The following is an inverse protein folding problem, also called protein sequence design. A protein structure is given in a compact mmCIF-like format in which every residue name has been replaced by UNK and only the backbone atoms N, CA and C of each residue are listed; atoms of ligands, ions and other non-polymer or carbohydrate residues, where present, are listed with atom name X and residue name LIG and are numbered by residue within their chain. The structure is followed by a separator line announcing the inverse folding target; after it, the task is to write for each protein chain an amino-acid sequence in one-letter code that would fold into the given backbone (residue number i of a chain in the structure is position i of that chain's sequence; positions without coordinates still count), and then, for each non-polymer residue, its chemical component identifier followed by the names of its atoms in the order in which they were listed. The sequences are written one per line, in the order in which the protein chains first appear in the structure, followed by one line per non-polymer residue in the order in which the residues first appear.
data_IF_900006551318
#
_entry.id   IF_900006551318
#
_cell.length_a   1.000
_cell.length_b   1.000
_cell.length_c   1.000
_cell.angle_alpha   90.00
_cell.angle_beta   90.00
_cell.angle_gamma   90.00
#
_symmetry.space_group_name_H-M   'P 1'
#
loop_
_entity.id
_entity.type
_entity.pdbx_description
1 polymer ?
#
# COMPACT_ATOMS: atom_id res chain seq x y z
N UNK A 1 -5.05 -38.04 -33.57
CA UNK A 1 -6.39 -37.26 -33.94
C UNK A 1 -6.47 -36.73 -32.80
N UNK A 2 -5.88 -35.03 -32.98
CA UNK A 2 -6.79 -33.77 -32.14
C UNK A 2 -8.13 -34.05 -32.11
N UNK A 3 -8.82 -34.21 -31.14
CA UNK A 3 -9.94 -33.89 -30.83
C UNK A 3 -9.86 -32.37 -30.38
N UNK A 4 -10.33 -31.55 -31.16
CA UNK A 4 -11.25 -30.31 -30.88
C UNK A 4 -12.13 -29.94 -29.70
N UNK A 5 -12.19 -30.55 -28.16
CA UNK A 5 -13.49 -30.30 -27.80
C UNK A 5 -13.32 -28.48 -27.66
N UNK A 6 -14.65 -28.47 -28.11
CA UNK A 6 -15.04 -26.81 -27.92
C UNK A 6 -15.53 -26.43 -26.93
N UNK A 7 -14.76 -25.37 -25.68
CA UNK A 7 -15.26 -24.87 -24.95
C UNK A 7 -16.75 -24.18 -24.62
N UNK A 8 -17.25 -24.86 -23.82
CA UNK A 8 -19.04 -23.98 -23.87
C UNK A 8 -19.13 -23.65 -23.09
N UNK A 9 -19.68 -21.99 -23.30
CA UNK A 9 -20.32 -21.05 -22.40
C UNK A 9 -21.71 -21.23 -22.33
N UNK A 10 -22.06 -21.49 -21.32
CA UNK A 10 -23.50 -21.38 -20.63
C UNK A 10 -24.03 -21.41 -19.79
N UNK A 11 -25.06 -20.89 -19.38
CA UNK A 11 -25.70 -20.60 -17.82
C UNK A 11 -26.48 -22.35 -17.96
N UNK A 12 -26.80 -22.62 -16.89
CA UNK A 12 -27.62 -23.69 -16.38
C UNK A 12 -29.01 -23.60 -16.79
N UNK A 13 -29.60 -23.69 -17.73
CA UNK A 13 -31.35 -23.59 -17.98
C UNK A 13 -31.82 -24.78 -17.20
N UNK A 14 -32.92 -24.99 -16.65
CA UNK A 14 -33.75 -26.13 -16.25
C UNK A 14 -34.31 -26.81 -17.63
N UNK A 15 -34.08 -27.86 -17.29
CA UNK A 15 -34.93 -28.91 -18.04
C UNK A 15 -35.02 -29.00 -19.42
N UNK A 16 -33.72 -29.91 -19.57
CA UNK A 16 -33.56 -31.26 -20.96
C UNK A 16 -32.45 -31.58 -20.68
N UNK A 17 -32.31 -33.15 -20.37
CA UNK A 17 -30.99 -33.65 -20.22
C UNK A 17 -30.34 -33.46 -21.47
N UNK A 18 -29.72 -32.89 -22.09
CA UNK A 18 -28.79 -32.58 -23.11
C UNK A 18 -27.51 -32.96 -22.40
N UNK A 19 -27.14 -34.57 -22.60
CA UNK A 19 -25.52 -34.64 -22.41
C UNK A 19 -24.73 -33.93 -23.66
N UNK A 20 -24.38 -32.75 -22.79
CA UNK A 20 -23.06 -31.96 -23.54
C UNK A 20 -22.16 -32.54 -23.15
N UNK A 21 -21.27 -33.20 -23.80
CA UNK A 21 -19.76 -33.90 -23.73
C UNK A 21 -18.75 -32.79 -23.80
N UNK A 22 -19.15 -31.27 -23.25
CA UNK A 22 -17.90 -30.48 -23.59
C UNK A 22 -17.87 -29.97 -22.00
N UNK A 23 -16.55 -29.46 -21.86
CA UNK A 23 -16.23 -28.93 -20.64
C UNK A 23 -16.08 -27.64 -20.69
N UNK A 24 -16.98 -27.40 -19.41
CA UNK A 24 -17.10 -25.96 -19.68
C UNK A 24 -16.03 -25.17 -19.48
N UNK A 25 -15.87 -23.99 -20.18
CA UNK A 25 -15.63 -22.51 -19.53
C UNK A 25 -14.93 -22.45 -18.11
N UNK A 26 -13.86 -21.89 -17.52
CA UNK A 26 -13.54 -21.73 -15.68
C UNK A 26 -14.81 -20.06 -15.87
N UNK A 27 -15.43 -20.25 -14.68
CA UNK A 27 -15.81 -18.82 -14.39
C UNK A 27 -14.85 -18.09 -13.89
N UNK A 28 -14.45 -17.13 -13.89
CA UNK A 28 -13.23 -16.25 -13.92
C UNK A 28 -13.79 -14.73 -13.53
N UNK A 29 -12.96 -14.01 -12.25
CA UNK A 29 -13.90 -12.66 -11.68
C UNK A 29 -11.77 -12.24 -11.58
N UNK A 30 -12.52 -10.67 -11.80
CA UNK A 30 -11.13 -9.72 -11.77
C UNK A 30 -11.50 -8.57 -10.58
N UNK A 31 -11.06 -8.46 -9.64
CA UNK A 31 -11.18 -7.20 -8.68
C UNK A 31 -10.20 -6.75 -8.86
N UNK A 32 -9.92 -5.47 -8.79
CA UNK A 32 -8.89 -4.72 -8.44
C UNK A 32 -8.16 -4.90 -6.85
N UNK A 33 -6.82 -5.56 -6.57
CA UNK A 33 -6.33 -5.58 -5.39
C UNK A 33 -5.31 -4.95 -4.97
N UNK A 34 -5.01 -3.44 -5.75
CA UNK A 34 -4.14 -2.47 -6.00
C UNK A 34 -4.67 -1.24 -7.07
N UNK A 35 -4.22 -0.24 -6.73
CA UNK A 35 -4.65 1.40 -7.27
C UNK A 35 -4.74 0.67 -8.90
N UNK A 36 -6.15 1.74 -8.80
CA UNK A 36 -6.86 1.73 -10.43
C UNK A 36 -6.55 3.13 -10.98
N UNK A 37 -5.96 3.85 -10.10
CA UNK A 37 -5.40 5.60 -10.57
C UNK A 37 -4.19 5.37 -9.71
N UNK A 38 -2.95 5.92 -10.89
CA UNK A 38 -1.85 6.13 -10.91
C UNK A 38 -0.95 6.83 -12.00
N UNK A 39 -0.12 7.33 -11.67
CA UNK A 39 0.86 8.17 -12.19
C UNK A 39 2.22 7.57 -12.84
N UNK A 40 2.23 8.17 -14.22
CA UNK A 40 3.52 7.71 -15.07
C UNK A 40 4.84 7.57 -14.40
N UNK A 41 5.08 7.96 -13.30
CA UNK A 41 6.44 7.78 -12.77
C UNK A 41 6.38 7.10 -11.46
N UNK A 42 5.30 6.48 -10.79
CA UNK A 42 4.92 5.58 -9.86
C UNK A 42 5.46 4.61 -10.11
N UNK A 43 5.98 3.76 -8.91
CA UNK A 43 6.70 2.60 -9.12
C UNK A 43 5.56 1.50 -9.66
N UNK A 44 6.43 0.06 -10.02
CA UNK A 44 5.68 -0.93 -10.68
C UNK A 44 4.61 -1.70 -9.77
N UNK A 45 3.70 -1.90 -10.26
CA UNK A 45 2.29 -2.64 -9.17
C UNK A 45 2.30 -4.36 -9.73
N UNK A 46 2.64 -4.56 -8.35
CA UNK A 46 2.32 -6.30 -8.33
C UNK A 46 0.20 -6.32 -8.48
N UNK A 47 0.06 -6.67 -10.25
CA UNK A 47 -1.02 -7.26 -9.73
C UNK A 47 -1.85 -8.63 -8.70
N UNK A 48 -3.11 -8.23 -8.57
CA UNK A 48 -3.71 -9.04 -7.60
C UNK A 48 -5.41 -9.31 -7.74
N UNK A 49 -6.11 -10.40 -7.83
CA UNK A 49 -7.41 -10.35 -7.08
C UNK A 49 -8.25 -10.75 -8.62
N UNK A 50 -7.13 -11.65 -9.54
CA UNK A 50 -7.90 -12.72 -10.13
C UNK A 50 -8.19 -13.89 -9.68
N UNK A 51 -9.15 -14.38 -9.90
CA UNK A 51 -9.75 -15.76 -9.45
C UNK A 51 -10.41 -16.42 -10.58
N UNK A 52 -10.14 -18.01 -10.98
CA UNK A 52 -9.70 -18.70 -9.99
C UNK A 52 -7.78 -18.24 -9.96
N UNK A 53 -7.31 -18.81 -8.54
CA UNK A 53 -5.26 -18.02 -8.69
C UNK A 53 -4.46 -19.06 -9.82
N UNK A 54 -3.42 -18.62 -10.40
CA UNK A 54 -2.87 -19.40 -11.08
C UNK A 54 -2.78 -18.67 -12.79
N UNK A 55 -4.06 -18.02 -12.98
CA UNK A 55 -4.38 -17.64 -14.42
C UNK A 55 -2.86 -16.13 -14.69
N UNK A 56 -3.19 -15.90 -16.04
CA UNK A 56 -2.29 -14.80 -16.18
C UNK A 56 -2.61 -13.46 -16.46
N UNK A 57 -2.03 -12.43 -16.22
CA UNK A 57 -1.79 -11.15 -16.28
C UNK A 57 -1.63 -10.36 -18.08
N UNK A 58 -2.25 -9.42 -18.38
CA UNK A 58 -1.46 -9.24 -19.67
C UNK A 58 -2.36 -7.54 -19.88
N UNK A 59 -1.89 -7.07 -21.02
CA UNK A 59 -2.35 -5.30 -21.25
C UNK A 59 -0.66 -4.49 -21.43
N UNK A 60 -1.12 -3.48 -21.77
CA UNK A 60 -0.09 -2.37 -21.86
C UNK A 60 0.78 -2.13 -20.10
N UNK A 61 2.06 -2.11 -20.76
CA UNK A 61 2.89 -2.39 -19.62
C UNK A 61 3.19 -3.21 -18.69
N UNK A 62 2.62 -4.23 -18.57
CA UNK A 62 2.41 -5.90 -17.76
C UNK A 62 3.16 -6.74 -18.38
N UNK A 63 4.05 -7.10 -17.54
CA UNK A 63 5.07 -8.34 -17.69
C UNK A 63 4.28 -9.70 -17.35
N UNK A 64 3.87 -10.45 -18.37
CA UNK A 64 2.71 -11.76 -17.95
C UNK A 64 3.53 -13.03 -17.34
N UNK A 65 4.80 -12.85 -17.09
CA UNK A 65 5.48 -13.84 -16.36
C UNK A 65 5.09 -13.91 -14.74
N UNK A 66 5.67 -12.33 -14.45
CA UNK A 66 5.92 -11.87 -12.75
C UNK A 66 4.45 -11.53 -12.61
N UNK A 67 3.13 -10.84 -13.35
CA UNK A 67 2.32 -9.91 -13.02
C UNK A 67 2.70 -8.80 -12.94
N UNK A 68 3.85 -7.73 -13.28
CA UNK A 68 3.74 -6.59 -12.58
C UNK A 68 3.74 -5.37 -13.95
N UNK A 69 2.47 -4.82 -13.28
CA UNK A 69 2.29 -3.34 -14.46
C UNK A 69 3.19 -2.41 -14.41
N UNK A 70 4.09 -1.56 -15.26
CA UNK A 70 4.72 -1.01 -14.74
C UNK A 70 4.49 0.24 -16.01
N UNK A 71 3.68 1.53 -14.77
CA UNK A 71 3.57 2.69 -14.71
C UNK A 71 3.55 3.79 -16.54
N UNK A 72 5.33 3.55 -16.16
CA UNK A 72 6.25 4.20 -17.16
C UNK A 72 6.17 3.35 -18.52
N UNK A 73 6.28 2.23 -18.60
CA UNK A 73 6.07 1.41 -20.22
C UNK A 73 4.82 1.74 -20.87
N UNK A 74 3.48 1.16 -19.71
CA UNK A 74 2.17 1.60 -20.13
C UNK A 74 2.08 3.07 -20.59
N UNK A 75 2.86 4.02 -20.30
CA UNK A 75 2.40 5.45 -20.73
C UNK A 75 1.29 6.15 -20.00
N UNK A 76 0.60 6.99 -20.58
CA UNK A 76 -0.43 7.84 -19.99
C UNK A 76 -1.17 7.37 -20.74
N UNK A 77 -2.88 7.55 -20.02
CA UNK A 77 -4.38 7.39 -20.35
C UNK A 77 -4.98 6.05 -19.78
N UNK A 78 -5.66 5.18 -20.14
CA UNK A 78 -6.41 4.46 -19.67
C UNK A 78 -6.16 3.02 -20.43
N UNK A 79 -5.47 1.90 -19.63
CA UNK A 79 -5.04 0.95 -19.75
C UNK A 79 -5.71 -0.30 -19.11
N UNK A 80 -6.51 -1.05 -20.35
CA UNK A 80 -7.21 -2.13 -20.39
C UNK A 80 -6.00 -3.06 -19.70
N UNK A 81 -6.46 -3.77 -18.40
CA UNK A 81 -5.55 -4.89 -17.73
C UNK A 81 -6.51 -6.15 -17.88
N UNK A 82 -6.19 -7.43 -18.64
CA UNK A 82 -6.72 -8.85 -18.54
C UNK A 82 -6.06 -9.48 -17.47
N UNK A 83 -7.16 -10.49 -17.02
CA UNK A 83 -7.05 -11.53 -16.56
C UNK A 83 -7.39 -12.60 -17.29
N UNK A 84 -6.51 -13.59 -17.81
CA UNK A 84 -6.80 -14.83 -18.30
C UNK A 84 -6.41 -16.20 -17.44
N UNK A 85 -7.32 -17.47 -17.03
CA UNK A 85 -7.36 -18.54 -16.70
C UNK A 85 -7.66 -19.64 -17.69
N UNK A 86 -7.14 -20.41 -17.51
CA UNK A 86 -7.16 -22.02 -18.31
C UNK A 86 -7.14 -22.83 -17.14
N UNK A 87 -8.42 -23.77 -17.65
CA UNK A 87 -8.20 -24.74 -16.76
C UNK A 87 -7.46 -26.23 -16.88
N UNK A 88 -7.99 -27.44 -16.20
CA UNK A 88 -7.09 -28.45 -16.76
C UNK A 88 -7.68 -29.25 -18.22
N UNK A 89 -8.48 -28.81 -18.62
CA UNK A 89 -9.67 -28.70 -19.57
C UNK A 89 -8.89 -28.14 -21.00
N UNK A 90 -8.11 -27.41 -21.08
CA UNK A 90 -7.49 -26.70 -21.82
C UNK A 90 -8.59 -25.34 -22.28
N UNK A 91 -9.70 -25.03 -21.08
CA UNK A 91 -10.71 -24.47 -21.84
C UNK A 91 -10.28 -22.68 -21.22
N UNK A 92 -10.10 -21.32 -21.72
CA UNK A 92 -9.73 -20.32 -21.05
C UNK A 92 -11.06 -19.15 -21.09
N UNK A 93 -10.75 -18.70 -19.86
CA UNK A 93 -12.02 -17.35 -19.59
C UNK A 93 -11.06 -16.14 -19.64
N UNK A 94 -11.72 -14.90 -19.33
CA UNK A 94 -11.05 -13.56 -19.26
C UNK A 94 -11.43 -12.94 -18.81
N UNK A 95 -11.13 -12.02 -17.96
CA UNK A 95 -11.86 -10.74 -17.66
C UNK A 95 -10.71 -9.26 -17.16
N UNK A 96 -11.34 -8.68 -17.45
CA UNK A 96 -10.49 -7.11 -17.61
C UNK A 96 -11.00 -5.83 -16.50
N UNK A 97 -9.89 -4.99 -15.67
CA UNK A 97 -10.29 -3.84 -15.51
C UNK A 97 -9.56 -3.08 -16.19
N UNK A 98 -9.79 -1.72 -15.81
CA UNK A 98 -8.64 -0.33 -16.09
C UNK A 98 -7.96 0.23 -15.16
N UNK A 99 -6.99 0.38 -15.68
CA UNK A 99 -5.71 1.44 -15.09
C UNK A 99 -5.64 2.52 -16.05
N UNK A 100 -5.93 4.04 -14.70
CA UNK A 100 -5.72 5.48 -15.13
C UNK A 100 -4.20 5.41 -15.15
N UNK A 101 -3.60 5.58 -16.15
CA UNK A 101 -2.06 6.08 -15.75
C UNK A 101 -2.36 7.86 -16.12
N UNK A 102 -2.06 8.53 -15.16
CA UNK A 102 -1.96 10.38 -15.66
C UNK A 102 -0.10 10.61 -15.82
N UNK A 103 -0.41 11.53 -16.46
CA UNK A 103 0.89 12.45 -16.57
C UNK A 103 1.10 12.91 -15.49
N UNK A 104 2.66 12.83 -15.12
CA UNK A 104 3.70 13.88 -13.80
C UNK A 104 3.57 14.88 -13.73
N UNK A 105 2.70 15.40 -12.74
CA UNK A 105 2.25 16.92 -12.41
C UNK A 105 4.46 17.40 -11.69
N UNK A 106 4.54 18.67 -12.26
CA UNK A 106 5.54 19.29 -11.76
C UNK A 106 5.42 19.34 -10.10
N UNK A 107 6.59 18.42 -9.60
CA UNK A 107 6.26 18.48 -8.08
C UNK A 107 7.75 18.97 -7.22
N UNK A 108 7.53 19.78 -6.32
CA UNK A 108 8.51 20.71 -5.68
C UNK A 108 7.98 20.39 -4.27
N UNK A 109 9.46 19.62 -3.58
CA UNK A 109 8.71 19.44 -2.08
C UNK A 109 8.93 21.00 -1.69
N UNK A 110 8.39 20.92 -0.74
CA UNK A 110 7.80 22.26 0.32
C UNK A 110 6.24 22.42 -0.13
N UNK A 111 5.84 21.96 -1.36
CA UNK A 111 4.09 22.60 -1.60
C UNK A 111 3.68 20.73 -1.39
N UNK A 112 2.30 21.27 -1.32
CA UNK A 112 1.39 20.27 -0.63
C UNK A 112 1.35 19.56 -1.82
N UNK A 113 1.14 18.11 -2.00
CA UNK A 113 0.61 17.30 -3.02
C UNK A 113 -0.86 16.64 -2.27
N UNK A 114 -1.70 16.56 -3.44
CA UNK A 114 -3.26 16.17 -3.62
C UNK A 114 -2.61 14.59 -3.67
N UNK A 115 -3.14 13.02 -2.91
CA UNK A 115 -3.14 12.20 -3.32
C UNK A 115 -4.08 11.86 -4.41
N UNK A 116 -3.79 11.44 -5.71
CA UNK A 116 -5.29 11.21 -6.70
C UNK A 116 -5.90 10.05 -6.53
N UNK A 117 -5.65 9.18 -5.24
CA UNK A 117 -6.58 7.63 -4.93
C UNK A 117 -7.97 8.05 -4.52
N UNK A 118 -7.56 8.93 -3.35
CA UNK A 118 -8.76 9.45 -2.28
C UNK A 118 -8.64 11.28 -1.96
N UNK A 119 -8.15 11.87 -3.06
CA UNK A 119 -8.21 13.44 -3.32
C UNK A 119 -7.46 14.06 -2.04
N UNK A 120 -7.10 13.44 -1.01
CA UNK A 120 -6.75 13.93 0.28
C UNK A 120 -5.33 14.82 0.12
N UNK A 121 -5.07 15.77 0.81
CA UNK A 121 -3.83 16.91 0.23
C UNK A 121 -2.81 17.27 1.72
N UNK A 122 -1.65 16.20 0.99
CA UNK A 122 -0.78 16.42 2.30
C UNK A 122 0.76 17.36 1.88
N UNK A 123 1.18 18.35 3.05
CA UNK A 123 2.05 18.89 3.18
C UNK A 123 3.19 18.24 2.86
N UNK A 124 4.29 18.38 2.00
CA UNK A 124 5.36 18.19 2.28
C UNK A 124 6.59 19.20 2.98
N UNK A 125 7.72 18.19 3.04
CA UNK A 125 8.85 18.96 4.07
C UNK A 125 10.23 18.09 3.17
N UNK A 126 11.23 19.68 2.93
CA UNK A 126 12.66 19.62 2.51
C UNK A 126 13.40 18.88 3.56
N UNK A 127 14.23 17.84 4.48
CA UNK A 127 14.83 17.58 5.35
C UNK A 127 16.12 17.05 4.27
N UNK A 128 17.23 17.79 4.46
CA UNK A 128 18.52 17.26 3.74
C UNK A 128 18.13 16.77 2.10
N UNK A 129 18.68 15.76 1.52
CA UNK A 129 17.96 15.68 0.27
C UNK A 129 16.92 14.62 -0.14
N UNK A 130 16.00 14.69 1.08
CA UNK A 130 15.09 13.90 0.68
C UNK A 130 13.55 14.89 1.03
N UNK A 131 12.61 14.31 0.47
CA UNK A 131 11.50 15.45 0.47
C UNK A 131 10.42 14.12 1.14
N UNK A 132 10.06 14.35 2.36
CA UNK A 132 9.24 13.74 3.03
C UNK A 132 7.45 14.49 3.34
N UNK A 133 6.25 13.66 2.95
CA UNK A 133 5.25 14.21 4.00
C UNK A 133 5.31 14.41 5.35
N UNK A 134 5.00 15.78 5.52
CA UNK A 134 5.09 16.48 6.46
C UNK A 134 3.58 16.41 7.83
N UNK A 135 2.62 15.79 7.03
CA UNK A 135 1.81 14.58 8.13
C UNK A 135 1.74 13.57 7.79
N UNK A 136 0.98 12.77 8.85
CA UNK A 136 0.45 11.33 8.89
C UNK A 136 -0.13 10.97 7.45
N UNK A 137 0.27 9.35 6.62
CA UNK A 137 -0.84 9.45 5.98
C UNK A 137 -2.49 8.68 6.88
N UNK A 138 -3.04 9.01 5.58
CA UNK A 138 -4.38 8.85 6.05
C UNK A 138 -5.29 7.95 5.22
N UNK A 139 -4.45 7.14 4.32
CA UNK A 139 -5.15 6.48 3.51
C UNK A 139 -6.24 5.57 4.16
N UNK A 140 -7.17 5.24 2.79
CA UNK A 140 -7.53 3.88 3.15
C UNK A 140 -8.96 4.03 4.24
N UNK A 141 -9.87 2.44 4.46
CA UNK A 141 -10.96 2.70 4.76
C UNK A 141 -10.91 2.44 6.59
N UNK A 142 -11.78 2.80 6.93
CA UNK A 142 -11.95 3.00 8.56
C UNK A 142 -12.19 1.26 8.87
N UNK A 143 -11.36 0.13 9.91
CA UNK A 143 -12.05 -0.46 10.49
C UNK A 143 -11.63 -0.67 12.05
N UNK A 144 -12.62 -1.13 12.89
CA UNK A 144 -12.58 -1.65 13.89
C UNK A 144 -11.29 -2.15 14.62
N UNK A 145 -10.68 -1.36 15.67
CA UNK A 145 -10.04 -2.35 16.39
C UNK A 145 -10.06 -3.92 16.82
N UNK A 146 -10.80 -4.03 16.96
CA UNK A 146 -11.42 -5.35 17.05
C UNK A 146 -11.10 -6.51 15.90
N UNK A 147 -10.83 -5.98 14.42
CA UNK A 147 -10.46 -7.25 13.50
C UNK A 147 -8.99 -6.65 13.02
N UNK A 148 -8.45 -7.67 12.38
CA UNK A 148 -6.92 -7.48 12.16
C UNK A 148 -7.09 -7.07 11.05
N UNK A 149 -6.34 -6.19 10.15
CA UNK A 149 -6.42 -5.95 8.52
C UNK A 149 -6.08 -7.25 7.87
N UNK A 150 -6.62 -7.42 6.77
CA UNK A 150 -6.65 -8.58 6.02
C UNK A 150 -6.22 -8.48 4.17
N UNK A 151 -5.66 -9.18 4.00
CA UNK A 151 -5.66 -9.14 2.47
C UNK A 151 -6.85 -9.50 1.51
N UNK A 152 -7.80 -8.83 1.53
CA UNK A 152 -9.35 -8.68 1.50
C UNK A 152 -9.79 -7.68 0.28
N UNK A 153 -8.24 -6.62 -0.70
CA UNK A 153 -8.76 -6.01 -1.76
C UNK A 153 -9.27 -4.82 -0.97
N UNK A 154 -9.24 -4.32 -0.04
CA UNK A 154 -9.69 -3.00 0.64
C UNK A 154 -8.83 -2.40 1.15
N UNK A 155 -8.26 -1.42 0.80
CA UNK A 155 -6.97 -0.86 2.37
C UNK A 155 -8.03 -0.01 2.93
N UNK A 156 -7.17 -0.68 4.47
CA UNK A 156 -7.80 -0.71 5.53
C UNK A 156 -6.83 0.42 6.44
N UNK A 157 -7.69 1.01 7.56
CA UNK A 157 -7.10 2.06 8.59
C UNK A 157 -7.23 1.46 9.70
N UNK A 158 -6.50 1.75 10.98
CA UNK A 158 -7.41 2.28 12.32
C UNK A 158 -7.56 3.13 12.36
N UNK A 159 -8.14 3.76 13.22
CA UNK A 159 -8.26 5.65 13.76
C UNK A 159 -7.74 4.97 15.03
N UNK A 160 -7.10 6.01 16.13
CA UNK A 160 -6.50 5.60 17.37
C UNK A 160 -8.11 5.53 18.52
N UNK A 161 -8.02 4.58 18.94
CA UNK A 161 -9.31 4.58 20.03
C UNK A 161 -10.27 4.44 19.30
N UNK A 162 -10.50 3.92 18.32
CA UNK A 162 -11.61 4.10 16.81
C UNK A 162 -12.52 5.10 16.78
N UNK A 163 -11.54 6.29 16.95
CA UNK A 163 -12.41 7.43 16.58
C UNK A 163 -11.94 8.04 15.52
N UNK A 164 -12.70 8.39 14.65
CA UNK A 164 -12.35 9.20 12.95
C UNK A 164 -11.65 10.37 13.20
N UNK A 165 -12.10 10.84 13.79
CA UNK A 165 -11.53 12.08 14.43
C UNK A 165 -9.82 12.70 14.97
N UNK A 166 -9.47 10.84 15.66
CA UNK A 166 -8.18 10.88 15.80
C UNK A 166 -7.37 10.91 14.67
N UNK A 167 -8.03 9.72 13.27
CA UNK A 167 -7.49 10.11 11.91
C UNK A 167 -7.30 11.62 10.81
N UNK A 168 -8.78 12.19 11.52
CA UNK A 168 -8.55 13.24 11.09
C UNK A 168 -7.31 14.40 11.20
N UNK A 169 -6.64 14.53 12.65
CA UNK A 169 -6.23 15.12 13.48
C UNK A 169 -4.24 14.43 13.51
N UNK A 170 -4.32 12.88 13.21
CA UNK A 170 -3.04 12.74 13.45
C UNK A 170 -2.61 11.83 12.79
N UNK A 171 -3.49 11.19 11.33
CA UNK A 171 -3.51 10.15 10.32
C UNK A 171 -3.98 9.11 10.76
N UNK A 172 -4.10 8.13 9.71
CA UNK A 172 -4.11 6.49 10.32
C UNK A 172 -3.06 5.24 10.77
N UNK A 173 -3.77 4.41 11.57
CA UNK A 173 -2.64 3.60 11.95
C UNK A 173 -3.03 2.26 11.45
N UNK A 174 -1.40 1.39 11.17
CA UNK A 174 -1.40 0.45 10.00
C UNK A 174 -0.73 -0.41 10.26
N UNK A 175 -0.98 -1.96 10.33
CA UNK A 175 -0.18 -3.19 10.93
C UNK A 175 0.52 -3.03 8.80
N UNK A 176 1.59 -3.86 9.40
CA UNK A 176 2.91 -3.77 8.95
C UNK A 176 2.44 -4.52 7.21
N UNK A 177 1.67 -5.68 6.95
CA UNK A 177 1.26 -6.09 6.15
C UNK A 177 0.57 -5.55 5.23
N UNK A 178 -0.83 -5.35 5.79
CA UNK A 178 -1.43 -3.85 5.30
C UNK A 178 -1.00 -2.95 4.57
N UNK A 179 0.10 -1.92 5.10
CA UNK A 179 0.56 -1.02 4.48
C UNK A 179 1.80 -1.49 3.62
N UNK A 180 2.24 -2.30 3.70
CA UNK A 180 2.80 -2.79 2.17
C UNK A 180 2.24 -3.75 1.17
N UNK A 181 0.81 -3.80 1.15
CA UNK A 181 -0.28 -4.88 0.44
C UNK A 181 0.47 -6.14 -0.01
N UNK A 182 0.90 -6.96 1.71
CA UNK A 182 1.54 -8.05 1.83
C UNK A 182 2.30 -8.40 0.54
N UNK A 183 3.31 -7.40 0.15
CA UNK A 183 4.63 -7.45 -0.49
C UNK A 183 5.33 -7.23 0.74
N UNK A 184 6.73 -8.04 0.82
CA UNK A 184 7.86 -7.90 1.43
C UNK A 184 9.01 -6.80 0.36
N UNK A 185 8.63 -6.04 -0.46
CA UNK A 185 9.55 -5.56 -1.36
C UNK A 185 10.15 -3.99 -0.43
N UNK A 186 11.17 -3.83 -0.02
CA UNK A 186 11.72 -2.50 0.51
C UNK A 186 11.71 -1.11 -0.23
N UNK A 187 11.39 -0.30 0.31
CA UNK A 187 11.15 0.81 -0.54
C UNK A 187 9.74 0.84 -1.76
N UNK A 188 8.78 -0.11 -1.54
CA UNK A 188 7.64 -0.77 -2.31
C UNK A 188 6.73 0.83 -1.90
N UNK A 189 5.92 1.06 -3.08
CA UNK A 189 4.95 1.79 -2.86
C UNK A 189 3.88 2.19 -1.47
N UNK A 190 3.34 0.91 -1.74
CA UNK A 190 2.51 0.73 -0.44
C UNK A 190 1.59 1.34 -0.44
N UNK A 191 0.91 1.68 0.83
CA UNK A 191 -0.24 2.65 0.74
C UNK A 191 0.25 4.09 0.41
N UNK A 192 1.66 4.50 0.24
CA UNK A 192 1.77 5.36 -0.11
C UNK A 192 1.66 6.23 -1.60
N UNK A 193 1.11 7.64 -1.80
CA UNK A 193 0.95 8.11 -2.64
C UNK A 193 1.63 7.98 -4.32
N UNK A 194 1.10 7.51 -4.99
CA UNK A 194 1.89 7.41 -6.41
C UNK A 194 3.35 8.50 -6.66
N UNK A 195 4.61 7.64 -6.46
CA UNK A 195 5.63 8.61 -6.74
C UNK A 195 6.21 8.83 -5.31
N UNK A 196 5.95 8.09 -4.33
CA UNK A 196 6.09 8.31 -3.17
C UNK A 196 6.38 6.48 -2.51
N UNK A 197 6.94 6.39 -1.70
CA UNK A 197 7.51 4.74 -1.01
C UNK A 197 7.57 4.92 0.24
N UNK A 198 7.05 4.09 0.89
CA UNK A 198 7.23 3.58 2.68
C UNK A 198 9.05 3.66 2.59
N UNK A 199 9.07 4.26 3.72
CA UNK A 199 10.78 4.53 4.19
C UNK A 199 11.20 3.38 4.17
N UNK A 200 12.83 3.07 4.20
CA UNK A 200 13.53 1.86 4.49
C UNK A 200 14.21 2.69 5.26
N UNK A 201 15.03 1.69 6.31
CA UNK A 201 15.99 1.80 7.21
C UNK A 201 16.62 2.88 6.74
N UNK A 202 17.26 2.86 5.62
CA UNK A 202 18.53 4.23 4.49
C UNK A 202 17.97 5.30 4.83
N UNK A 203 16.49 5.03 4.24
CA UNK A 203 16.01 6.65 4.51
C UNK A 203 15.71 7.28 5.61
N UNK A 204 15.61 6.21 6.98
CA UNK A 204 15.45 6.74 8.43
C UNK A 204 16.56 7.38 8.62
N UNK A 205 18.05 6.44 8.80
CA UNK A 205 19.32 7.01 8.88
C UNK A 205 20.06 8.35 7.85
N UNK A 206 19.31 8.32 6.81
CA UNK A 206 19.81 9.43 6.25
C UNK A 206 18.90 10.75 6.82
N UNK A 207 17.89 10.45 7.05
CA UNK A 207 17.22 11.58 8.25
C UNK A 207 17.41 12.14 9.28
N UNK A 208 17.81 11.10 10.07
CA UNK A 208 18.12 11.09 11.13
C UNK A 208 19.80 12.12 11.08
N UNK A 209 20.72 11.46 10.17
CA UNK A 209 22.41 12.19 10.06
C UNK A 209 22.03 13.71 10.28
N UNK A 210 21.14 14.21 9.64
CA UNK A 210 20.64 16.16 9.45
C UNK A 210 20.60 16.56 10.10
N UNK A 211 20.17 15.74 11.84
CA UNK A 211 19.61 16.24 13.01
C UNK A 211 20.33 15.59 13.99
N UNK A 212 21.58 14.99 13.82
CA UNK A 212 22.20 14.60 14.98
C UNK A 212 23.29 15.59 16.03
N UNK A 213 23.03 16.48 15.30
CA UNK A 213 23.97 17.38 15.98
C UNK A 213 23.80 17.52 17.76
N UNK A 214 24.28 16.87 18.78
CA UNK A 214 24.35 16.79 19.89
C UNK A 214 23.39 15.52 20.38
N UNK A 215 23.77 14.24 19.29
CA UNK A 215 23.30 13.16 20.03
C UNK A 215 21.65 12.72 19.54
N UNK A 216 20.69 13.79 19.58
CA UNK A 216 18.86 13.69 19.50
C UNK A 216 18.19 13.98 18.16
N UNK A 217 18.08 13.24 17.58
CA UNK A 217 17.40 13.82 16.72
C UNK A 217 16.16 13.92 16.51
N UNK A 218 15.11 13.23 17.63
CA UNK A 218 13.73 13.31 18.19
C UNK A 218 13.42 15.27 18.35
N UNK A 219 13.89 15.65 19.00
CA UNK A 219 13.56 17.51 19.29
C UNK A 219 13.28 17.75 17.50
N UNK A 220 14.29 17.75 17.10
CA UNK A 220 13.90 18.95 15.83
C UNK A 220 12.69 18.27 15.21
N UNK A 221 12.49 16.59 15.25
CA UNK A 221 10.97 15.93 14.42
C UNK A 221 10.06 16.23 14.63
N UNK A 222 9.79 16.30 16.18
CA UNK A 222 8.52 16.31 16.83
C UNK A 222 7.82 17.51 16.58
N UNK A 223 6.29 17.53 16.49
CA UNK A 223 5.76 18.65 16.22
C UNK A 223 6.00 19.87 16.76
N UNK A 224 6.80 20.13 17.87
CA UNK A 224 7.13 21.39 18.42
C UNK A 224 8.22 21.55 17.85
N UNK A 225 9.22 20.65 17.20
CA UNK A 225 10.78 20.89 16.76
C UNK A 225 10.23 21.96 15.40
N UNK A 226 11.63 21.95 15.09
CA UNK A 226 12.01 23.07 14.17
C UNK A 226 12.21 22.92 12.23
N UNK A 227 12.21 21.05 12.72
CA UNK A 227 12.24 20.49 10.93
C UNK A 227 11.14 20.71 9.95
N UNK A 228 10.04 20.91 10.27
CA UNK A 228 8.99 20.61 9.59
C UNK A 228 7.97 18.92 9.11
N UNK A 229 8.90 18.34 9.86
CA UNK A 229 8.58 16.72 9.95
C UNK A 229 7.52 16.43 10.62
N UNK A 230 7.21 17.03 12.15
CA UNK A 230 6.29 17.36 12.42
C UNK A 230 5.48 16.20 12.94
N UNK A 231 6.12 15.37 13.57
CA UNK A 231 5.81 14.14 14.27
C UNK A 231 4.67 14.39 15.54
N UNK A 232 3.38 14.35 15.01
CA UNK A 232 2.34 14.02 16.07
C UNK A 232 2.42 12.59 16.86
N UNK A 233 2.40 13.09 18.15
CA UNK A 233 2.27 11.88 19.37
C UNK A 233 1.10 10.65 19.31
N UNK A 234 0.92 10.39 17.85
CA UNK A 234 -0.59 9.37 17.82
C UNK A 234 -0.71 8.25 18.62
N UNK A 235 0.13 8.11 18.89
CA UNK A 235 -0.03 6.49 19.67
C UNK A 235 0.19 5.76 19.38
N UNK A 236 -0.04 4.07 19.32
CA UNK A 236 0.26 3.13 18.55
C UNK A 236 -1.47 1.46 19.13
N UNK A 237 -1.75 1.32 18.19
CA UNK A 237 -2.40 -0.43 18.46
C UNK A 237 -1.43 -0.89 18.78
N UNK A 238 -1.85 -1.84 20.13
CA UNK A 238 -0.75 -3.44 20.20
C UNK A 238 -1.52 -4.69 19.66
N UNK A 239 -0.54 -5.43 19.31
CA UNK A 239 -0.95 -6.95 18.71
C UNK A 239 -2.19 -7.63 19.74
N UNK A 240 -1.99 -7.05 21.08
CA UNK A 240 -3.52 -7.54 21.63
C UNK A 240 -4.72 -6.66 21.93
N UNK A 241 -4.61 -5.61 20.33
CA UNK A 241 -5.76 -4.96 19.92
C UNK A 241 -6.41 -3.05 21.08
N UNK A 242 -5.45 -3.29 22.52
CA UNK A 242 -5.24 -1.83 22.77
C UNK A 242 -4.36 -1.18 22.22
N UNK A 243 -4.72 0.01 22.86
CA UNK A 243 -4.88 1.66 22.69
C UNK A 243 -3.94 1.72 23.85
N UNK A 244 -2.48 2.49 23.15
CA UNK A 244 -1.78 3.05 24.59
C UNK A 244 -0.76 4.20 23.36
N UNK A 245 -0.18 5.22 24.15
CA UNK A 245 0.70 6.30 23.99
C UNK A 245 0.16 7.66 22.98
N UNK A 246 -1.25 7.75 23.12
CA UNK A 246 -1.65 8.97 22.06
C UNK A 246 -0.94 9.81 23.28
N UNK A 247 -0.57 11.19 22.56
CA UNK A 247 -0.05 12.40 23.22
C UNK A 247 1.40 12.42 24.14
N UNK A 248 1.93 10.96 23.77
CA UNK A 248 2.69 10.63 24.70
C UNK A 248 3.85 10.17 23.87
N UNK A 249 4.04 9.26 23.01
CA UNK A 249 5.00 8.94 22.12
C UNK A 249 4.00 8.42 20.26
N UNK A 250 4.55 8.61 19.53
CA UNK A 250 4.70 8.01 18.15
C UNK A 250 5.74 6.70 17.53
N UNK A 251 5.25 6.30 16.29
CA UNK A 251 5.73 5.10 16.26
C UNK A 251 6.03 5.16 14.44
N UNK A 252 6.34 5.01 13.85
CA UNK A 252 6.91 5.06 12.25
C UNK A 252 6.94 3.80 11.91
N UNK A 253 6.57 2.68 11.06
CA UNK A 253 6.99 1.49 10.08
C UNK A 253 8.14 2.20 9.01
N UNK A 254 9.01 1.35 8.86
CA UNK A 254 10.08 0.86 8.16
C UNK A 254 9.47 0.22 7.39
N UNK A 255 9.68 0.45 5.75
CA UNK A 255 9.96 -0.92 5.02
C UNK A 255 10.71 -2.53 5.13
N UNK A 256 11.72 -2.33 5.68
CA UNK A 256 12.79 -3.00 5.94
C UNK A 256 12.19 -3.62 7.22
N UNK A 257 12.15 -5.22 6.51
CA UNK A 257 11.90 -6.36 7.65
C UNK A 257 13.27 -6.55 8.64
N UNK A 258 12.51 -7.35 9.38
CA UNK A 258 13.29 -8.06 10.74
C UNK A 258 13.77 -9.28 10.56
N UNK A 259 12.25 -9.95 10.15
CA UNK A 259 11.87 -11.25 10.54
C UNK A 259 10.64 -11.16 9.42
N UNK A 260 10.47 -12.85 9.24
CA UNK A 260 8.89 -12.79 8.87
C UNK A 260 7.51 -12.34 9.87
N UNK A 261 8.09 -12.13 10.68
CA UNK A 261 6.66 -11.82 12.02
C UNK A 261 7.51 -10.05 12.23
N UNK A 262 8.58 -9.74 12.02
CA UNK A 262 8.67 -8.14 12.68
C UNK A 262 9.26 -7.55 11.36
N UNK A 263 9.20 -6.32 11.72
CA UNK A 263 9.74 -5.14 10.96
C UNK A 263 10.21 -4.41 11.88
N UNK A 264 11.15 -3.04 11.02
CA UNK A 264 11.92 -2.51 11.85
C UNK A 264 11.24 -0.84 11.81
N UNK A 265 11.03 -0.33 13.45
CA UNK A 265 9.90 0.68 13.98
C UNK A 265 11.13 2.08 14.12
N UNK A 266 10.61 3.17 14.60
CA UNK A 266 11.17 4.29 15.18
C UNK A 266 10.18 5.11 15.91
N UNK A 267 10.79 5.26 16.93
CA UNK A 267 9.80 5.82 18.22
C UNK A 267 10.15 7.10 18.45
N UNK A 268 9.21 8.02 18.60
CA UNK A 268 9.95 9.22 19.13
C UNK A 268 8.51 9.14 20.18
N UNK A 269 9.02 10.23 21.42
CA UNK A 269 8.55 10.37 23.15
C UNK A 269 8.88 11.74 23.49
N UNK A 270 7.91 12.02 24.16
CA UNK A 270 8.21 13.41 24.85
C UNK A 270 7.86 13.20 26.30
N UNK A 271 8.74 13.41 26.60
CA UNK A 271 9.95 14.63 27.01
C UNK A 271 11.29 14.19 26.05
N UNK A 272 11.69 12.78 25.74
CA UNK A 272 12.43 12.36 25.66
C UNK A 272 13.11 12.73 23.89
N UNK A 273 14.24 13.78 24.15
CA UNK A 273 14.75 14.46 22.87
C UNK A 273 15.84 13.03 21.83
N UNK A 274 15.35 11.75 22.16
CA UNK A 274 16.05 10.99 21.18
C UNK A 274 14.94 10.12 20.06
N UNK A 275 15.47 9.24 19.15
CA UNK A 275 14.95 8.59 18.71
C UNK A 275 14.73 6.71 18.79
N UNK A 276 14.06 6.33 18.85
CA UNK A 276 14.06 4.68 19.52
C UNK A 276 14.14 3.81 18.49
N UNK A 277 14.83 2.89 18.18
CA UNK A 277 15.07 2.09 16.93
C UNK A 277 14.58 0.48 17.12
N UNK A 278 14.03 -0.03 16.78
CA UNK A 278 13.85 -1.48 17.62
C UNK A 278 12.95 -2.46 16.14
N UNK A 279 13.01 -4.07 16.44
CA UNK A 279 12.26 -4.73 15.65
C UNK A 279 10.28 -4.68 16.67
N UNK A 280 9.58 -4.66 15.63
CA UNK A 280 8.14 -4.52 16.28
C UNK A 280 7.45 -5.36 15.74
N UNK A 281 6.44 -6.05 16.42
CA UNK A 281 6.08 -7.32 15.63
C UNK A 281 4.84 -6.38 14.43
N UNK A 282 4.64 -7.71 13.19
CA UNK A 282 3.98 -6.86 11.87
C UNK A 282 2.27 -6.48 12.38
N UNK A 283 2.01 -7.13 13.82
CA UNK A 283 0.53 -7.00 14.11
C UNK A 283 -0.10 -6.01 14.92
N UNK A 284 1.30 -5.28 15.37
CA UNK A 284 1.04 -3.46 16.12
C UNK A 284 0.56 -3.26 14.78
N UNK A 285 -0.31 -1.80 15.26
CA UNK A 285 -0.16 -0.55 14.44
C UNK A 285 0.18 0.28 14.54
N UNK A 286 0.99 1.13 14.07
CA UNK A 286 1.91 2.53 13.62
C UNK A 286 1.17 3.61 12.74
N UNK A 287 2.00 4.77 13.05
CA UNK A 287 2.02 5.52 11.56
C UNK A 287 2.91 5.88 10.90
N UNK A 288 2.67 6.32 9.98
CA UNK A 288 3.53 6.13 8.82
C UNK A 288 3.79 7.70 7.83
N UNK A 289 5.22 7.70 7.55
CA UNK A 289 4.99 8.67 6.25
C UNK A 289 5.92 8.42 5.06
N UNK A 290 5.65 9.10 3.96
CA UNK A 290 6.26 8.66 3.06
C UNK A 290 6.75 9.50 2.74
N UNK A 291 8.05 9.20 1.80
CA UNK A 291 9.25 9.92 1.44
C UNK A 291 9.16 9.86 -0.36
N UNK A 292 9.64 10.49 -0.98
CA UNK A 292 9.56 11.07 -2.64
C UNK A 292 10.46 10.24 -2.77
N UNK A 293 9.94 9.39 -4.08
CA UNK A 293 11.21 8.65 -5.21
C UNK A 293 12.37 9.52 -5.80
#
# INVERSE_FOLDING_TARGET
MTSNLACVTGNPASSAEIIMSGTLAPIVTFTSCFDTITTVNAKPIKLKGGIPLGGTYSGPGVNSLTGIFTPSIAGTGIKTIIYTYTNAAMCSASKNIHIIVQATSVFTCGNNITDIRDNKVYPTVQLGSQCWLASNLNFGTIIASTQDQRDNCVSEKYCYNDNPVNCTNQGGLYQWDELMLYDNTPADQGFCPPAWHIPTENDWNTLFANYINNGFAGSPLKYSGYSGFNALLSGARHIDKSWDFQGFATFFWSSTLRSSTQAWAHGMNDPDPSVSFYPASKANAFSIRCVHD
#
